data_IF_629287005576
#
_entry.id   IF_629287005576
#
_cell.length_a   1.000
_cell.length_b   1.000
_cell.length_c   1.000
_cell.angle_alpha   90.00
_cell.angle_beta   90.00
_cell.angle_gamma   90.00
#
_symmetry.space_group_name_H-M   'P 1'
#
loop_
_entity.id
_entity.type
_entity.pdbx_description
1 polymer ?
#
# COMPACT_ATOMS: atom_id res chain seq x y z
N UNK A 1 -49.69 8.73 19.29
CA UNK A 1 -49.38 7.31 18.64
C UNK A 1 -48.23 7.59 17.35
N UNK A 2 -48.72 8.73 16.18
CA UNK A 2 -47.77 9.36 15.70
C UNK A 2 -46.08 9.30 15.88
N UNK A 3 -46.10 10.07 16.13
CA UNK A 3 -44.81 10.43 17.29
C UNK A 3 -44.07 9.21 18.09
N UNK A 4 -44.46 8.16 18.58
CA UNK A 4 -43.90 6.45 18.87
C UNK A 4 -43.63 6.05 17.70
N UNK A 5 -44.07 6.10 16.45
CA UNK A 5 -43.78 5.33 15.23
C UNK A 5 -42.85 5.95 14.31
N UNK A 6 -42.58 7.16 14.42
CA UNK A 6 -42.01 7.59 13.78
C UNK A 6 -40.38 7.87 14.49
N UNK A 7 -40.41 7.26 16.11
CA UNK A 7 -39.25 7.37 16.81
C UNK A 7 -38.79 5.87 16.89
N UNK A 8 -39.96 5.19 16.59
CA UNK A 8 -38.98 3.71 16.14
C UNK A 8 -39.07 3.25 15.05
N UNK A 9 -39.23 4.05 13.80
CA UNK A 9 -38.49 3.54 12.18
C UNK A 9 -37.46 4.61 12.43
N UNK A 10 -37.18 5.53 12.85
CA UNK A 10 -35.69 6.57 13.05
C UNK A 10 -34.77 4.99 13.55
N UNK A 11 -35.20 4.61 15.13
CA UNK A 11 -34.47 3.83 15.64
C UNK A 11 -33.84 2.89 15.10
N UNK A 12 -35.15 1.91 13.92
CA UNK A 12 -34.75 0.81 13.49
C UNK A 12 -33.93 1.09 12.36
N UNK A 13 -33.70 2.21 12.24
CA UNK A 13 -32.40 2.81 10.24
C UNK A 13 -31.53 2.87 10.95
N UNK A 14 -31.21 3.39 12.16
CA UNK A 14 -30.06 3.76 13.00
C UNK A 14 -29.39 2.12 13.64
N UNK A 15 -29.98 1.47 14.41
CA UNK A 15 -29.83 0.29 14.15
C UNK A 15 -29.22 -1.27 12.80
N UNK A 16 -29.87 -0.39 12.26
CA UNK A 16 -29.90 -1.35 10.74
C UNK A 16 -28.10 -0.81 10.39
N UNK A 17 -28.06 0.87 10.16
CA UNK A 17 -26.77 1.43 10.00
C UNK A 17 -26.02 1.33 10.68
N UNK A 18 -25.81 0.69 12.06
CA UNK A 18 -25.10 0.43 13.29
C UNK A 18 -24.54 -1.26 12.78
N UNK A 19 -25.24 -1.95 12.65
CA UNK A 19 -25.23 -3.33 12.05
C UNK A 19 -24.47 -3.28 11.07
N UNK A 20 -24.49 -2.83 9.91
CA UNK A 20 -24.19 -2.57 8.84
C UNK A 20 -22.77 -2.18 8.60
N UNK A 21 -22.17 -1.19 9.58
CA UNK A 21 -21.20 -0.67 9.88
C UNK A 21 -20.12 -1.30 10.08
N UNK A 22 -20.97 -2.09 11.56
CA UNK A 22 -19.99 -3.48 12.26
C UNK A 22 -19.34 -4.01 11.40
N UNK A 23 -19.91 -4.67 10.58
CA UNK A 23 -19.11 -5.21 9.66
C UNK A 23 -18.26 -5.02 8.90
N UNK A 24 -18.09 -3.73 8.52
CA UNK A 24 -17.33 -2.84 7.60
C UNK A 24 -15.89 -1.91 8.44
N UNK A 25 -16.20 -2.01 9.54
CA UNK A 25 -15.46 -1.00 10.69
C UNK A 25 -14.28 -2.18 11.72
N UNK A 26 -14.84 -3.78 11.59
CA UNK A 26 -14.00 -4.04 12.52
C UNK A 26 -13.16 -4.99 11.01
N UNK A 27 -12.11 -4.82 10.60
CA UNK A 27 -11.16 -5.52 9.99
C UNK A 27 -10.17 -7.15 10.62
N UNK A 28 -11.35 -7.66 10.50
CA UNK A 28 -11.18 -9.49 10.90
C UNK A 28 -9.33 -9.58 11.00
N UNK A 29 -8.97 -9.38 12.17
CA UNK A 29 -8.00 -10.26 11.87
C UNK A 29 -7.83 -11.42 11.92
N UNK A 30 -7.21 -11.73 10.39
CA UNK A 30 -7.29 -13.12 9.95
C UNK A 30 -6.00 -14.07 10.92
N UNK A 31 -6.51 -15.51 10.56
CA UNK A 31 -4.94 -16.25 10.34
C UNK A 31 -4.30 -16.16 11.48
N UNK A 32 -4.23 -17.37 12.51
CA UNK A 32 -2.46 -17.59 13.18
C UNK A 32 -2.15 -18.43 12.18
N UNK A 33 -2.69 -18.88 11.09
CA UNK A 33 -1.93 -20.02 9.99
C UNK A 33 -1.00 -19.00 9.09
N UNK A 34 0.11 -19.57 9.05
CA UNK A 34 1.77 -19.20 8.14
C UNK A 34 1.52 -18.71 6.85
N UNK A 35 0.53 -19.73 6.28
CA UNK A 35 -0.15 -20.21 4.83
C UNK A 35 -1.36 -19.32 4.64
N UNK A 36 -1.74 -18.26 5.24
CA UNK A 36 -2.80 -17.71 4.87
C UNK A 36 -2.80 -16.14 5.08
N UNK A 37 -3.07 -15.13 3.94
CA UNK A 37 -2.58 -13.75 3.78
C UNK A 37 -3.45 -12.77 4.99
N UNK A 38 -2.00 -12.39 5.64
CA UNK A 38 -2.13 -11.65 6.78
C UNK A 38 -2.26 -10.41 6.64
N UNK A 39 -3.53 -9.63 7.00
CA UNK A 39 -3.44 -8.03 6.99
C UNK A 39 -2.86 -7.76 8.27
N UNK A 40 -2.11 -8.07 9.32
CA UNK A 40 -1.20 -7.68 10.51
C UNK A 40 0.11 -7.68 9.86
N UNK A 41 0.58 -8.46 8.74
CA UNK A 41 1.97 -9.06 8.76
C UNK A 41 2.10 -7.82 7.19
N UNK A 42 1.12 -7.84 6.90
CA UNK A 42 1.22 -6.68 5.41
C UNK A 42 1.01 -5.15 6.49
N UNK A 43 0.72 -5.12 6.94
CA UNK A 43 0.87 -3.60 8.09
C UNK A 43 1.97 -3.62 8.37
N UNK A 44 3.09 -4.41 8.97
CA UNK A 44 4.72 -3.90 9.16
C UNK A 44 5.11 -3.86 8.14
N UNK A 45 4.95 -4.13 7.06
CA UNK A 45 5.72 -3.89 5.51
C UNK A 45 5.02 -2.25 5.82
N UNK A 46 3.59 -2.00 5.70
CA UNK A 46 2.99 -0.56 5.52
C UNK A 46 3.49 0.36 6.49
N UNK A 47 3.83 -0.14 7.57
CA UNK A 47 4.73 1.06 8.45
C UNK A 47 5.87 1.26 8.73
N UNK A 48 6.98 0.32 7.96
CA UNK A 48 8.33 0.20 7.25
C UNK A 48 8.50 1.57 6.19
N UNK A 49 7.45 1.23 5.36
CA UNK A 49 7.47 1.83 4.02
C UNK A 49 7.21 2.91 4.34
N UNK A 50 5.72 3.83 4.92
CA UNK A 50 5.30 4.66 5.40
C UNK A 50 5.44 6.07 6.46
N UNK A 51 6.77 5.38 6.95
CA UNK A 51 7.63 5.92 8.41
C UNK A 51 7.60 7.48 8.40
N UNK A 52 8.24 7.82 6.98
CA UNK A 52 8.69 9.19 6.35
C UNK A 52 8.22 9.47 5.22
N UNK A 53 7.87 11.00 4.91
CA UNK A 53 7.65 11.18 3.29
C UNK A 53 8.68 11.04 2.56
N UNK A 54 8.51 10.56 1.24
CA UNK A 54 9.37 9.61 0.63
C UNK A 54 9.22 9.94 -1.30
N UNK A 55 8.49 11.09 -1.27
CA UNK A 55 8.11 11.75 -2.73
C UNK A 55 9.69 11.64 -3.49
N UNK A 56 9.50 12.14 -4.65
CA UNK A 56 10.70 12.48 -5.61
C UNK A 56 11.57 13.29 -5.02
N UNK A 57 10.42 14.93 -4.23
CA UNK A 57 11.34 15.56 -3.43
C UNK A 57 12.38 15.38 -2.02
N UNK A 58 12.33 13.75 -2.10
CA UNK A 58 12.98 13.31 -0.42
C UNK A 58 13.59 12.21 -1.02
N UNK A 59 14.48 12.83 -2.01
CA UNK A 59 15.13 11.35 -2.67
C UNK A 59 15.88 10.13 -1.60
N UNK A 60 16.36 10.64 -0.71
CA UNK A 60 17.40 9.62 0.16
C UNK A 60 16.43 8.86 0.98
N UNK A 61 15.31 9.46 1.16
CA UNK A 61 14.11 8.46 1.85
C UNK A 61 13.72 7.48 0.85
N UNK A 62 13.11 8.36 -0.10
CA UNK A 62 12.84 7.49 -1.24
C UNK A 62 14.36 5.91 -1.65
N UNK A 63 15.16 6.69 -1.44
CA UNK A 63 16.15 5.11 -2.19
C UNK A 63 15.71 4.48 -0.64
N UNK A 64 15.64 4.70 0.50
CA UNK A 64 15.89 3.83 1.60
C UNK A 64 14.61 2.80 1.51
N UNK A 65 13.61 3.26 1.25
CA UNK A 65 12.19 2.76 0.77
C UNK A 65 12.64 1.39 -0.09
N UNK A 66 13.33 1.95 -1.34
CA UNK A 66 13.94 1.31 -2.42
C UNK A 66 14.35 0.22 -2.11
N UNK A 67 15.77 0.29 -1.34
CA UNK A 67 16.27 -0.49 -0.68
C UNK A 67 15.83 -1.49 0.47
N UNK A 68 14.86 -1.14 0.68
CA UNK A 68 14.37 -2.11 1.73
C UNK A 68 13.16 -3.01 0.62
N UNK A 69 12.52 -2.17 -0.52
CA UNK A 69 12.06 -3.89 -1.11
C UNK A 69 12.49 -4.13 -1.60
N UNK A 70 14.30 -3.75 -2.49
CA UNK A 70 14.93 -4.84 -2.92
C UNK A 70 15.32 -6.17 -2.08
N UNK A 71 15.64 -5.73 -0.69
CA UNK A 71 16.04 -6.85 0.30
C UNK A 71 14.94 -7.70 0.72
N UNK A 72 14.31 -7.19 0.76
CA UNK A 72 12.70 -7.88 1.10
C UNK A 72 12.42 -8.87 -0.47
N UNK A 73 12.68 -8.56 -1.52
CA UNK A 73 12.59 -9.25 -2.35
C UNK A 73 13.65 -10.28 -2.56
N UNK A 74 14.67 -10.15 -1.97
CA UNK A 74 15.52 -10.75 -2.14
C UNK A 74 15.59 -11.97 -0.75
N UNK A 75 14.79 -11.44 -0.01
CA UNK A 75 14.61 -12.32 1.40
C UNK A 75 13.43 -13.38 0.72
N UNK A 76 12.41 -13.06 0.02
CA UNK A 76 11.12 -13.98 -0.79
C UNK A 76 12.21 -14.91 -1.57
N UNK A 77 13.79 -15.31 -1.78
CA UNK A 77 13.82 -15.71 -3.30
C UNK A 77 13.91 -15.37 -4.45
N UNK A 78 14.01 -14.04 -4.58
CA UNK A 78 13.59 -13.42 -5.89
C UNK A 78 14.76 -12.80 -6.21
N UNK A 79 15.41 -12.52 -7.16
CA UNK A 79 16.65 -11.69 -8.24
C UNK A 79 16.10 -10.05 -8.37
N UNK A 80 15.54 -9.27 -7.49
CA UNK A 80 15.49 -7.92 -8.07
C UNK A 80 15.96 -7.27 -8.67
N UNK A 81 16.14 -6.38 -9.61
CA UNK A 81 16.58 -5.30 -10.59
C UNK A 81 16.38 -4.35 -10.36
N UNK A 82 16.97 -3.16 -10.27
CA UNK A 82 16.56 -1.53 -10.36
C UNK A 82 16.84 -0.85 -11.70
N UNK A 83 15.30 -0.20 -12.32
CA UNK A 83 15.60 0.49 -13.41
C UNK A 83 15.13 1.82 -13.26
N UNK A 84 16.21 2.68 -13.59
CA UNK A 84 16.73 3.90 -13.37
C UNK A 84 16.34 4.97 -14.68
N UNK A 85 15.37 5.68 -14.56
CA UNK A 85 15.25 6.91 -15.55
C UNK A 85 15.96 8.17 -14.87
N UNK A 86 16.80 8.73 -15.56
CA UNK A 86 17.05 9.91 -15.02
C UNK A 86 16.51 10.91 -15.45
N UNK A 87 16.44 12.17 -15.03
CA UNK A 87 15.96 13.55 -15.34
C UNK A 87 14.35 13.39 -16.03
N UNK A 88 13.19 12.65 -15.66
CA UNK A 88 12.40 12.32 -16.18
C UNK A 88 11.26 13.77 -15.54
N UNK A 89 10.58 14.32 -16.44
CA UNK A 89 10.15 15.54 -16.26
C UNK A 89 8.46 15.55 -15.70
N UNK A 90 8.43 15.85 -14.75
CA UNK A 90 7.57 15.67 -14.02
C UNK A 90 6.08 17.04 -14.31
N UNK A 91 5.00 16.26 -13.78
CA UNK A 91 3.65 17.02 -14.16
C UNK A 91 3.54 18.89 -13.43
N UNK A 92 4.34 18.18 -12.76
CA UNK A 92 4.04 19.68 -11.73
C UNK A 92 5.32 20.33 -11.70
N UNK A 93 6.05 20.40 -12.46
CA UNK A 93 7.45 20.96 -12.61
C UNK A 93 8.51 20.28 -12.02
N UNK A 94 9.97 20.22 -12.76
CA UNK A 94 11.24 20.02 -11.81
C UNK A 94 11.22 18.68 -13.12
N UNK A 95 12.81 18.02 -13.09
CA UNK A 95 13.29 17.13 -13.49
C UNK A 95 13.63 16.26 -12.00
N UNK A 96 13.05 14.94 -12.33
CA UNK A 96 13.62 14.27 -10.87
C UNK A 96 14.32 12.57 -11.24
N UNK A 97 15.10 12.24 -11.18
CA UNK A 97 15.82 10.68 -10.92
C UNK A 97 14.49 9.98 -10.36
N UNK A 98 14.60 8.87 -11.25
CA UNK A 98 13.14 7.94 -10.43
C UNK A 98 13.60 6.68 -10.98
N UNK A 99 13.04 5.22 -10.29
CA UNK A 99 13.04 3.95 -10.28
C UNK A 99 12.51 3.08 -10.26
N UNK A 100 11.82 2.18 -10.72
CA UNK A 100 11.32 0.99 -10.24
C UNK A 100 12.24 0.02 -9.72
N UNK A 101 11.22 -0.83 -8.96
CA UNK A 101 11.87 -2.12 -8.45
C UNK A 101 11.02 -3.32 -9.26
N UNK A 102 11.78 -4.06 -9.88
CA UNK A 102 11.16 -5.10 -11.04
C UNK A 102 11.90 -6.65 -9.83
N UNK A 103 10.96 -7.32 -9.42
CA UNK A 103 11.51 -8.79 -9.69
C UNK A 103 10.85 -9.94 -10.10
N UNK A 104 11.18 -10.83 -10.76
CA UNK A 104 10.05 -12.05 -11.14
C UNK A 104 10.54 -12.99 -11.17
N UNK A 105 9.22 -14.04 -10.21
CA UNK A 105 9.42 -15.15 -9.72
C UNK A 105 8.96 -16.36 -10.52
N UNK A 106 10.05 -17.39 -11.06
CA UNK A 106 9.60 -18.14 -11.58
C UNK A 106 8.73 -19.80 -11.17
N UNK A 107 7.73 -20.60 -11.80
CA UNK A 107 7.42 -21.56 -11.19
C UNK A 107 8.20 -22.23 -10.80
N UNK A 108 7.96 -22.90 -9.65
CA UNK A 108 8.34 -24.15 -8.35
C UNK A 108 8.41 -25.34 -9.19
N UNK A 109 7.69 -25.65 -10.54
CA UNK A 109 7.82 -26.87 -11.08
C UNK A 109 7.75 -26.43 -12.56
N UNK A 110 8.25 -27.03 -13.36
CA UNK A 110 7.90 -26.97 -15.17
C UNK A 110 7.92 -25.48 -15.64
N UNK A 111 7.87 -25.28 -16.75
CA UNK A 111 8.18 -23.41 -17.41
C UNK A 111 7.01 -23.01 -17.21
N UNK A 112 6.98 -21.78 -17.03
CA UNK A 112 5.73 -21.10 -16.79
C UNK A 112 4.91 -20.52 -17.66
N UNK A 113 3.67 -21.24 -18.07
CA UNK A 113 2.78 -20.90 -19.18
C UNK A 113 1.93 -19.63 -19.09
N UNK A 114 1.99 -18.83 -18.23
CA UNK A 114 1.43 -17.60 -18.01
C UNK A 114 2.43 -16.71 -17.14
N UNK A 115 2.29 -15.32 -16.99
CA UNK A 115 2.72 -14.44 -16.26
C UNK A 115 1.46 -13.78 -15.22
N UNK A 116 1.66 -13.55 -14.29
CA UNK A 116 0.75 -12.50 -13.31
C UNK A 116 1.60 -11.36 -13.08
N UNK A 117 0.73 -9.76 -13.42
CA UNK A 117 2.05 -8.75 -13.41
C UNK A 117 1.59 -8.24 -11.84
N UNK A 118 1.83 -7.85 -10.86
CA UNK A 118 1.38 -7.06 -10.02
C UNK A 118 2.31 -5.70 -9.82
N UNK A 119 1.61 -4.49 -9.70
CA UNK A 119 2.12 -3.40 -10.22
C UNK A 119 1.51 -2.23 -8.50
N UNK A 120 2.56 -1.64 -7.80
CA UNK A 120 2.55 -0.79 -6.97
C UNK A 120 3.00 0.79 -7.01
N UNK A 121 2.85 1.62 -6.69
CA UNK A 121 3.96 2.39 -6.93
C UNK A 121 4.27 2.47 -5.54
N UNK A 122 6.15 2.91 -4.91
CA UNK A 122 6.45 2.90 -3.19
C UNK A 122 6.69 4.37 -3.06
N UNK A 123 6.37 5.55 -3.91
CA UNK A 123 6.51 6.54 -3.77
C UNK A 123 5.74 7.23 -3.17
N UNK A 124 5.83 8.18 -1.51
CA UNK A 124 4.60 8.61 -1.53
C UNK A 124 4.52 10.27 -2.41
N UNK A 125 3.21 10.74 -1.95
CA UNK A 125 2.85 11.82 -3.10
C UNK A 125 3.49 12.72 -2.63
N UNK A 126 3.73 13.44 -3.97
CA UNK A 126 4.46 14.86 -4.53
C UNK A 126 3.87 16.54 -3.27
N UNK A 127 4.68 17.20 -2.95
CA UNK A 127 3.76 18.02 -2.15
C UNK A 127 2.73 18.86 -2.61
N UNK A 128 1.77 18.95 -1.55
CA UNK A 128 0.67 19.58 -1.41
C UNK A 128 0.31 21.06 -1.17
N UNK A 129 -0.25 22.11 -1.56
CA UNK A 129 0.09 23.20 -0.71
C UNK A 129 -1.83 23.56 -1.16
N UNK A 130 -1.27 23.54 0.14
CA UNK A 130 -3.07 23.97 1.28
C UNK A 130 -2.71 25.10 1.92
N UNK A 131 -3.36 26.35 1.93
CA UNK A 131 -3.69 27.87 2.16
C UNK A 131 -2.28 28.23 2.97
N UNK A 132 -1.41 28.43 1.57
CA UNK A 132 -0.15 28.66 2.00
C UNK A 132 1.20 27.60 2.26
N UNK A 133 0.28 25.93 2.87
CA UNK A 133 1.67 25.27 3.82
C UNK A 133 1.71 24.40 3.03
N UNK A 134 2.82 24.08 2.46
CA UNK A 134 2.84 22.47 2.18
C UNK A 134 2.70 21.07 2.92
N UNK A 135 2.21 20.62 2.66
CA UNK A 135 1.73 19.01 3.24
C UNK A 135 2.56 18.40 2.43
N UNK A 136 3.25 17.74 3.17
CA UNK A 136 3.87 15.87 2.91
C UNK A 136 3.16 15.29 3.38
N UNK A 137 2.88 13.48 2.63
CA UNK A 137 2.16 12.49 3.25
C UNK A 137 3.00 11.50 3.18
N UNK A 138 3.19 10.75 3.99
CA UNK A 138 3.71 9.45 4.04
C UNK A 138 3.34 8.05 3.35
N UNK A 139 2.34 8.29 2.60
CA UNK A 139 2.39 7.23 1.72
C UNK A 139 1.44 6.27 2.17
N UNK A 140 0.69 6.07 3.33
CA UNK A 140 0.57 4.65 3.89
C UNK A 140 -0.81 4.05 3.02
N UNK A 141 -1.52 4.81 2.76
CA UNK A 141 -2.93 4.31 1.96
C UNK A 141 -2.82 4.86 0.35
N UNK A 142 -1.31 5.20 -0.46
CA UNK A 142 -1.26 5.51 -1.60
C UNK A 142 -0.04 5.69 -1.89
N UNK A 143 0.54 4.83 -2.25
CA UNK A 143 0.32 3.08 -2.27
C UNK A 143 1.15 1.90 -1.48
N UNK A 144 1.85 2.68 -0.36
CA UNK A 144 2.41 1.32 0.98
C UNK A 144 1.40 0.57 0.95
N UNK A 145 0.27 0.58 1.22
CA UNK A 145 -1.14 -0.10 1.05
C UNK A 145 -0.63 -1.34 0.06
N UNK A 146 -0.72 -1.09 -1.36
CA UNK A 146 -0.37 -1.97 -2.29
C UNK A 146 0.49 -2.52 -2.46
N UNK A 147 1.78 -1.91 -2.02
CA UNK A 147 3.28 -2.45 -1.94
C UNK A 147 3.39 -3.81 -0.85
N UNK A 148 2.68 -3.41 0.48
CA UNK A 148 3.04 -4.24 1.37
C UNK A 148 2.14 -5.54 1.55
N UNK A 149 0.93 -5.01 0.58
CA UNK A 149 -0.36 -6.26 0.57
C UNK A 149 0.23 -7.12 -0.59
N UNK A 150 1.39 -6.65 -1.96
CA UNK A 150 2.00 -7.40 -2.61
C UNK A 150 2.86 -8.23 -1.85
N UNK A 151 3.95 -7.86 -0.90
CA UNK A 151 4.79 -8.48 -0.10
C UNK A 151 4.51 -9.76 0.37
N UNK A 152 3.30 -9.26 1.20
CA UNK A 152 2.09 -10.15 2.14
C UNK A 152 2.38 -11.67 1.28
N UNK A 153 1.46 -11.41 -0.05
CA UNK A 153 0.92 -12.47 -0.87
C UNK A 153 2.42 -13.22 -1.25
N UNK A 154 3.95 -12.32 -1.62
CA UNK A 154 4.57 -13.69 -1.98
C UNK A 154 5.44 -14.28 -0.79
N UNK A 155 4.52 -14.12 0.39
CA UNK A 155 5.41 -14.55 1.27
C UNK A 155 4.84 -16.40 1.68
N UNK A 156 3.48 -16.16 0.99
CA UNK A 156 2.40 -17.56 0.76
C UNK A 156 2.91 -18.84 -0.19
#
# INVERSE_FOLDING_TARGET
>A
MKQFKFLFGFALVIFALAVSFWHLSIPKSEGKDSDSFSAQRASEYIKVISSEPHSVEHPQAREKVRNYLYDKLVQLGGSPEIHEFDSVKFRYGGYFDIGNVYCQFDPVSGPAESYVMLVAHFDSRFRQSKRQKTVYSCGAGDDAYGVGSILELLTQ
#
